data_IF_491170799182
#
_entry.id   IF_491170799182
#
_cell.length_a   1.000
_cell.length_b   1.000
_cell.length_c   1.000
_cell.angle_alpha   90.00
_cell.angle_beta   90.00
_cell.angle_gamma   90.00
#
_symmetry.space_group_name_H-M   'P 1'
#
loop_
_entity.id
_entity.type
_entity.pdbx_description
1 polymer ?
#
# COMPACT_ATOMS: atom_id res chain seq x y z
N UNK A 1 1.18 18.45 5.58
CA UNK A 1 1.54 18.02 6.58
C UNK A 1 1.09 18.33 8.08
N UNK A 2 0.10 18.52 7.59
CA UNK A 2 -1.32 19.32 9.36
C UNK A 2 -1.55 17.82 9.94
N UNK A 3 -1.43 16.52 9.97
CA UNK A 3 -1.78 15.90 11.35
C UNK A 3 -0.69 15.23 12.02
N UNK A 4 -0.47 15.46 13.09
CA UNK A 4 0.50 15.03 14.05
C UNK A 4 1.20 14.50 13.95
N UNK A 5 2.42 15.11 14.54
CA UNK A 5 4.17 14.78 14.98
C UNK A 5 4.73 13.30 15.26
N UNK A 6 4.24 12.45 13.91
CA UNK A 6 4.95 11.25 14.05
C UNK A 6 5.82 11.25 12.96
N UNK A 7 7.04 11.13 12.98
CA UNK A 7 8.03 11.27 11.76
C UNK A 7 8.07 9.60 10.91
N UNK A 8 7.59 10.24 9.77
CA UNK A 8 7.13 9.30 8.73
C UNK A 8 8.65 8.96 8.21
N UNK A 9 8.44 7.59 7.19
CA UNK A 9 9.58 7.04 6.78
C UNK A 9 10.34 8.73 6.20
N UNK A 10 9.93 8.72 5.17
CA UNK A 10 10.26 10.43 4.15
C UNK A 10 10.78 11.05 4.88
N UNK A 11 10.77 11.68 6.14
CA UNK A 11 10.89 12.74 7.12
C UNK A 11 11.92 12.10 7.45
N UNK A 12 12.24 11.00 8.15
CA UNK A 12 13.08 10.15 9.05
C UNK A 12 14.51 10.13 7.77
N UNK A 13 14.54 9.43 6.63
CA UNK A 13 15.08 9.73 5.58
C UNK A 13 15.71 11.21 4.90
N UNK A 14 15.01 11.93 5.04
CA UNK A 14 15.37 13.66 5.07
C UNK A 14 16.37 13.98 5.85
N UNK A 15 15.86 13.57 6.94
CA UNK A 15 16.79 13.95 8.46
C UNK A 15 18.39 13.24 8.46
N UNK A 16 18.09 12.22 8.02
CA UNK A 16 19.46 11.26 8.11
C UNK A 16 20.52 11.50 7.15
N UNK A 17 19.85 11.98 5.60
CA UNK A 17 20.87 11.91 4.79
C UNK A 17 20.81 13.42 4.37
N UNK A 18 19.73 14.49 4.44
CA UNK A 18 20.03 15.50 4.10
C UNK A 18 19.14 15.65 2.84
N UNK A 19 18.72 14.77 2.51
CA UNK A 19 17.94 14.64 0.94
C UNK A 19 16.66 15.40 0.55
N UNK A 20 16.10 15.59 -0.54
CA UNK A 20 14.94 16.60 -0.85
C UNK A 20 13.83 15.43 -0.22
N UNK A 21 12.47 15.99 -0.33
CA UNK A 21 11.34 15.46 0.06
C UNK A 21 11.20 14.53 -1.69
N UNK A 22 11.43 14.89 -2.85
CA UNK A 22 11.14 13.93 -4.05
C UNK A 22 12.38 12.87 -3.86
N UNK A 23 13.50 13.36 -3.41
CA UNK A 23 14.39 11.96 -3.31
C UNK A 23 13.73 11.07 -2.34
N UNK A 24 13.77 11.57 -1.90
CA UNK A 24 13.17 10.74 0.12
C UNK A 24 12.26 9.85 -0.83
N UNK A 25 10.97 10.47 -0.86
CA UNK A 25 10.05 9.68 -1.88
C UNK A 25 9.91 8.57 -2.39
N UNK A 26 10.85 9.00 -3.39
CA UNK A 26 11.95 7.92 -4.69
C UNK A 26 12.11 6.80 -4.18
N UNK A 27 13.20 7.38 -3.21
CA UNK A 27 14.01 6.10 -2.05
C UNK A 27 12.98 5.15 -1.35
N UNK A 28 11.56 5.77 -0.34
CA UNK A 28 10.85 5.01 -0.01
C UNK A 28 9.88 3.98 -1.16
N UNK A 29 9.80 4.76 -2.41
CA UNK A 29 8.68 4.17 -3.15
C UNK A 29 9.48 2.90 -3.73
N UNK A 30 11.41 3.21 -4.07
CA UNK A 30 11.93 2.09 -4.03
C UNK A 30 12.05 0.69 -3.18
N UNK A 31 12.20 0.99 -1.88
CA UNK A 31 12.10 -0.17 -0.89
C UNK A 31 10.77 -0.56 -0.79
N UNK A 32 9.85 -0.02 -0.88
CA UNK A 32 8.58 -0.78 -1.04
C UNK A 32 8.72 -1.99 -2.64
N UNK A 33 9.07 -0.96 -3.40
CA UNK A 33 9.22 -2.04 -4.66
C UNK A 33 9.88 -3.47 -4.48
N UNK A 34 11.31 -2.92 -3.68
CA UNK A 34 11.61 -4.21 -3.06
C UNK A 34 11.25 -5.30 -2.36
N UNK A 35 10.82 -4.32 -1.41
CA UNK A 35 9.43 -5.39 -0.51
C UNK A 35 8.87 -6.35 -1.14
N UNK A 36 7.77 -5.74 -2.41
CA UNK A 36 6.90 -6.39 -3.02
C UNK A 36 7.74 -7.83 -3.67
N UNK A 37 8.72 -7.65 -4.02
CA UNK A 37 9.55 -8.24 -5.08
C UNK A 37 10.04 -9.97 -4.21
N UNK A 38 10.45 -9.44 -2.78
CA UNK A 38 10.72 -10.29 -1.59
C UNK A 38 9.02 -11.13 -1.26
N UNK A 39 8.38 -10.24 -1.10
CA UNK A 39 6.97 -10.70 -0.88
C UNK A 39 6.23 -12.08 -2.35
N UNK A 40 7.07 -11.72 -3.52
CA UNK A 40 6.35 -12.57 -4.30
C UNK A 40 6.97 -13.59 -4.07
N UNK A 41 8.35 -13.68 -4.19
CA UNK A 41 9.30 -14.78 -3.78
C UNK A 41 8.95 -16.02 -3.01
N UNK A 42 8.95 -14.87 -0.59
CA UNK A 42 8.27 -15.77 -0.58
C UNK A 42 6.37 -16.65 -0.78
N UNK A 43 5.98 -15.85 -1.67
CA UNK A 43 4.85 -16.00 -2.01
C UNK A 43 4.89 -17.77 -3.16
N UNK A 44 5.80 -17.92 -3.70
CA UNK A 44 6.39 -18.64 -4.98
C UNK A 44 7.28 -19.81 -4.14
N UNK A 45 7.47 -19.78 -3.06
CA UNK A 45 8.51 -20.67 -2.26
C UNK A 45 7.60 -22.03 -2.01
N UNK A 46 8.37 -23.25 -2.70
CA UNK A 46 7.68 -24.17 -2.08
C UNK A 46 7.37 -24.87 -0.83
N UNK A 47 9.07 -23.87 -0.21
CA UNK A 47 9.02 -24.76 1.40
C UNK A 47 9.24 -22.92 2.38
N UNK A 48 8.13 -22.42 2.14
CA UNK A 48 7.81 -21.27 3.00
C UNK A 48 7.65 -21.64 4.66
N UNK A 49 8.15 -21.15 5.52
CA UNK A 49 8.40 -21.70 7.04
C UNK A 49 6.56 -21.44 7.80
N UNK A 50 5.49 -20.50 7.02
CA UNK A 50 4.67 -20.00 7.12
C UNK A 50 3.55 -20.79 6.39
N UNK A 51 2.38 -20.98 7.13
CA UNK A 51 1.14 -21.48 6.40
C UNK A 51 0.67 -21.04 5.39
N UNK A 52 0.13 -20.83 3.75
CA UNK A 52 -0.43 -20.53 2.99
C UNK A 52 -1.33 -19.82 3.18
N UNK A 53 -1.80 -19.64 4.40
CA UNK A 53 -3.42 -18.90 4.93
C UNK A 53 -2.49 -17.35 5.25
N UNK A 54 -1.38 -17.72 6.13
CA UNK A 54 -0.23 -16.39 6.21
C UNK A 54 -0.04 -15.81 4.92
N UNK A 55 0.49 -16.38 4.17
CA UNK A 55 1.06 -15.62 3.26
C UNK A 55 0.12 -14.98 2.18
N UNK A 56 -1.08 -15.52 2.06
CA UNK A 56 -2.08 -14.89 1.47
C UNK A 56 -2.89 -13.79 2.25
N UNK A 57 -2.93 -13.86 3.68
CA UNK A 57 -2.95 -12.66 4.43
C UNK A 57 -2.39 -11.57 3.96
N UNK A 58 -0.77 -11.81 4.66
CA UNK A 58 0.07 -10.82 4.62
C UNK A 58 -0.02 -10.11 3.05
N UNK A 59 0.25 -10.87 1.80
CA UNK A 59 0.18 -10.42 0.41
C UNK A 59 -1.42 -9.44 0.75
N UNK A 60 -2.90 -9.70 0.77
CA UNK A 60 -4.25 -8.88 0.59
C UNK A 60 -4.13 -8.06 1.58
N UNK A 61 -3.08 -7.55 2.59
CA UNK A 61 -2.91 -6.50 3.52
C UNK A 61 -2.23 -5.45 2.90
N UNK A 62 -0.77 -6.29 1.86
CA UNK A 62 -0.17 -5.25 1.48
C UNK A 62 -0.70 -4.38 -0.32
N UNK A 63 -1.85 -5.31 -0.50
CA UNK A 63 -2.12 -4.84 -1.67
C UNK A 63 -3.19 -3.77 -1.01
N UNK A 64 -4.37 -4.16 -0.46
CA UNK A 64 -5.48 -3.05 0.64
C UNK A 64 -4.46 -1.99 0.72
N UNK A 65 -3.33 -1.98 1.66
CA UNK A 65 -2.51 -0.62 1.62
C UNK A 65 -2.50 0.05 0.65
N UNK A 66 -1.85 -0.73 -0.75
CA UNK A 66 -1.72 -0.11 -2.10
C UNK A 66 -2.56 0.68 -2.90
N UNK A 67 -3.79 -0.13 -2.65
CA UNK A 67 -5.08 0.05 -3.51
C UNK A 67 -5.87 1.78 -2.74
N UNK A 68 -5.48 1.69 -1.10
CA UNK A 68 -6.29 2.92 -0.33
C UNK A 68 -4.64 4.01 -0.97
N UNK A 69 -3.76 3.83 -0.57
CA UNK A 69 -2.54 5.02 -0.88
C UNK A 69 -1.79 5.31 -1.94
N UNK A 70 -2.21 4.47 -3.25
CA UNK A 70 -1.28 4.92 -4.83
C UNK A 70 -1.83 6.43 -5.30
N UNK A 71 -2.89 6.80 -4.61
CA UNK A 71 -3.44 8.29 -5.47
C UNK A 71 -3.24 8.98 -4.18
N UNK A 72 -2.74 9.21 -3.41
CA UNK A 72 -2.71 10.14 -1.97
C UNK A 72 -3.24 8.96 -0.97
N UNK A 73 -4.08 10.52 0.27
CA UNK A 73 -4.77 9.33 1.70
C UNK A 73 -6.36 8.94 1.33
N UNK A 74 -6.19 7.80 0.60
CA UNK A 74 -7.43 7.73 0.34
C UNK A 74 -8.53 6.81 1.70
N UNK A 75 -8.17 7.03 2.68
CA UNK A 75 -8.47 6.47 3.78
C UNK A 75 -9.12 7.18 4.96
N UNK A 76 -8.14 8.71 5.36
CA UNK A 76 -8.34 9.47 6.14
C UNK A 76 -8.98 10.79 5.40
N UNK A 77 -8.62 10.87 3.67
CA UNK A 77 -8.95 12.30 3.17
C UNK A 77 -9.60 11.72 1.35
N UNK A 78 -10.61 10.57 2.14
CA UNK A 78 -10.98 9.93 0.64
C UNK A 78 -11.10 10.52 -0.55
N UNK A 79 -10.00 10.62 -1.84
CA UNK A 79 -10.87 10.70 -2.98
C UNK A 79 -11.42 10.00 -3.98
N UNK A 80 -12.00 10.84 -5.16
CA UNK A 80 -12.91 10.11 -5.63
C UNK A 80 -13.04 9.24 -6.13
N UNK A 81 -11.25 8.43 -6.57
CA UNK A 81 -11.09 6.91 -6.50
C UNK A 81 -11.37 6.35 -5.87
N UNK A 82 -11.21 6.26 -4.37
CA UNK A 82 -11.84 5.15 -3.24
C UNK A 82 -13.57 5.38 -3.19
N UNK A 83 -14.11 6.16 -3.16
CA UNK A 83 -15.59 6.14 -2.89
C UNK A 83 -16.08 5.66 -4.34
N UNK A 84 -15.67 5.28 -5.36
CA UNK A 84 -16.26 4.80 -6.83
C UNK A 84 -15.74 3.20 -6.17
N UNK A 85 -14.83 2.79 -5.98
CA UNK A 85 -14.63 1.94 -5.10
C UNK A 85 -15.10 0.85 -4.47
N UNK A 86 -15.49 1.90 -2.95
CA UNK A 86 -16.23 1.71 -2.29
C UNK A 86 -17.69 1.32 -2.80
N UNK A 87 -18.51 2.36 -3.66
CA UNK A 87 -19.83 2.24 -4.03
C UNK A 87 -19.94 0.63 -4.71
N UNK A 88 -18.67 0.66 -5.76
CA UNK A 88 -18.87 -0.46 -6.84
C UNK A 88 -18.75 -1.71 -6.31
N UNK A 89 -17.97 -1.98 -5.08
CA UNK A 89 -17.98 -3.11 -4.32
C UNK A 89 -18.73 -3.79 -3.05
N UNK A 90 -19.61 -2.52 -2.67
CA UNK A 90 -20.14 -2.88 -1.34
C UNK A 90 -21.76 -2.52 -1.62
N UNK A 91 -21.76 -1.40 -2.59
CA UNK A 91 -22.72 -0.24 -2.62
C UNK A 91 -23.62 -1.09 -3.71
N UNK A 92 -23.16 -0.88 -4.63
CA UNK A 92 -24.13 -1.11 -6.18
C UNK A 92 -24.10 -2.37 -6.63
N UNK A 93 -24.59 -3.16 -6.66
CA UNK A 93 -24.68 -4.37 -7.33
C UNK A 93 -24.33 -4.83 -8.94
N UNK A 94 -23.80 -5.91 -9.40
CA UNK A 94 -23.45 -6.14 -10.97
C UNK A 94 -24.86 -6.08 -11.66
N UNK A 95 -25.36 -5.61 -12.44
CA UNK A 95 -26.33 -5.67 -13.45
C UNK A 95 -26.65 -7.13 -13.63
N UNK A 96 -28.01 -7.59 -13.40
CA UNK A 96 -28.00 -8.95 -14.47
C UNK A 96 -28.69 -8.50 -15.76
N UNK A 97 -27.87 -8.50 -17.00
CA UNK A 97 -28.58 -8.58 -18.13
C UNK A 97 -29.71 -10.20 -17.96
N UNK A 98 -31.01 -9.83 -18.65
CA UNK A 98 -31.73 -10.87 -18.86
C UNK A 98 -32.93 -10.67 -20.67
#
# INVERSE_FOLDING_TARGET
MERGDNPKSIQCYMHETGASEEDARDHIKYLIGKTWEKMNEERLADHSPFSKILVEIAMNIARASQCMYQYGDGHGAQGQETKDRVLSLFINPVPLEY
#
